data_IF_816739810687
#
_entry.id   IF_816739810687
#
_cell.length_a   1.000
_cell.length_b   1.000
_cell.length_c   1.000
_cell.angle_alpha   90.00
_cell.angle_beta   90.00
_cell.angle_gamma   90.00
#
_symmetry.space_group_name_H-M   'P 1'
#
loop_
_entity.id
_entity.type
_entity.pdbx_description
1 polymer ?
#
# COMPACT_ATOMS: atom_id res chain seq x y z
N UNK A 1 53.04 84.97 13.26
CA UNK A 1 52.11 85.50 12.79
C UNK A 1 51.81 84.79 10.89
N UNK A 2 50.69 84.28 10.73
CA UNK A 2 50.42 83.40 9.52
C UNK A 2 50.29 82.47 9.46
N UNK A 3 48.83 81.88 10.01
CA UNK A 3 48.13 80.35 9.85
C UNK A 3 48.34 79.98 8.35
N UNK A 4 48.68 78.85 8.19
CA UNK A 4 48.79 77.93 6.71
C UNK A 4 48.00 76.76 7.11
N UNK A 5 46.56 76.80 6.65
CA UNK A 5 45.74 75.52 6.85
C UNK A 5 46.10 74.43 6.01
N UNK A 6 46.58 73.70 6.54
CA UNK A 6 46.68 72.52 5.53
C UNK A 6 45.17 71.45 5.35
N UNK A 7 44.43 71.19 4.58
CA UNK A 7 43.07 70.40 4.13
C UNK A 7 43.74 69.23 4.03
N UNK A 8 43.80 67.97 4.84
CA UNK A 8 44.11 66.68 4.28
C UNK A 8 42.63 66.18 4.07
N UNK A 9 42.90 65.73 2.50
CA UNK A 9 41.49 65.18 1.63
C UNK A 9 41.89 63.70 2.29
N UNK A 10 41.08 63.55 3.02
CA UNK A 10 40.58 61.75 3.36
C UNK A 10 39.82 61.13 2.35
N UNK A 11 40.44 59.98 1.68
CA UNK A 11 40.33 58.91 0.87
C UNK A 11 39.24 58.11 1.47
N UNK A 12 38.66 57.80 1.32
CA UNK A 12 37.58 56.99 1.96
C UNK A 12 37.20 56.30 1.24
N UNK A 13 38.24 54.83 0.68
CA UNK A 13 38.03 53.61 0.44
C UNK A 13 36.50 53.13 0.78
N UNK A 14 35.61 52.78 -0.05
CA UNK A 14 34.54 52.20 0.48
C UNK A 14 34.67 50.49 -0.19
N UNK A 15 35.19 49.61 0.94
CA UNK A 15 35.24 48.19 1.09
C UNK A 15 33.65 47.85 1.07
N UNK A 16 33.17 47.95 -0.79
CA UNK A 16 31.84 47.64 -1.01
C UNK A 16 32.16 45.62 -0.65
N UNK A 17 31.37 45.29 0.52
CA UNK A 17 31.51 44.00 0.88
C UNK A 17 30.25 43.18 -0.01
N UNK A 18 30.46 42.69 -0.95
CA UNK A 18 29.34 42.46 -1.67
C UNK A 18 29.24 40.91 -0.63
N UNK A 19 28.18 40.77 -0.01
CA UNK A 19 27.22 40.19 1.00
C UNK A 19 26.70 39.00 -0.48
N UNK A 20 27.20 37.91 -0.82
CA UNK A 20 26.86 36.93 -1.32
C UNK A 20 26.40 36.01 -0.78
N UNK A 21 24.95 36.82 -0.10
CA UNK A 21 23.64 35.90 0.43
C UNK A 21 23.31 35.26 -0.54
N UNK A 22 24.16 33.50 -0.38
CA UNK A 22 23.70 32.79 -1.04
C UNK A 22 22.72 32.13 -0.12
N UNK A 23 21.35 32.62 -1.07
CA UNK A 23 20.10 31.20 -1.14
C UNK A 23 20.52 30.00 -0.91
N UNK A 24 21.06 29.43 -0.15
CA UNK A 24 21.11 27.69 -0.16
C UNK A 24 19.97 27.35 0.24
N UNK A 25 19.11 26.77 -1.45
CA UNK A 25 18.09 26.74 -1.41
C UNK A 25 18.43 25.05 -0.96
N UNK A 26 18.01 24.78 0.28
CA UNK A 26 17.79 23.09 0.71
C UNK A 26 17.40 22.10 -0.18
N UNK A 27 18.41 22.22 -1.33
CA UNK A 27 17.42 20.96 -2.54
C UNK A 27 16.84 20.37 -1.70
N UNK A 28 15.46 20.52 -1.57
CA UNK A 28 14.86 18.95 -0.64
C UNK A 28 15.37 17.62 -1.35
N UNK A 29 15.91 17.08 -0.07
CA UNK A 29 16.54 15.58 -0.45
C UNK A 29 15.68 14.15 -1.39
N UNK A 30 16.19 14.19 -2.38
CA UNK A 30 14.78 13.16 -2.56
C UNK A 30 14.30 11.68 -1.75
N UNK A 31 13.35 11.21 -1.93
CA UNK A 31 13.11 10.40 -1.19
C UNK A 31 13.58 9.01 -0.60
N UNK A 32 14.28 8.80 -2.58
CA UNK A 32 15.66 8.22 -2.85
C UNK A 32 16.53 8.21 -2.14
N UNK A 33 17.00 9.24 -2.11
CA UNK A 33 18.45 9.32 -1.64
C UNK A 33 18.16 9.45 -0.19
N UNK A 34 17.26 9.80 0.87
CA UNK A 34 16.47 9.75 2.04
C UNK A 34 16.59 8.62 2.49
N UNK A 35 16.12 7.35 2.01
CA UNK A 35 16.05 5.98 2.15
C UNK A 35 17.09 5.33 2.60
N UNK A 36 18.68 5.95 1.07
CA UNK A 36 19.44 5.38 0.77
C UNK A 36 20.79 6.34 1.81
N UNK A 37 20.21 7.03 2.53
CA UNK A 37 21.00 8.16 3.80
C UNK A 37 20.65 7.04 4.60
N UNK A 38 19.76 6.95 5.13
CA UNK A 38 18.72 5.93 6.54
C UNK A 38 19.48 4.64 6.39
N UNK A 39 20.10 3.93 5.26
CA UNK A 39 20.46 2.35 5.36
C UNK A 39 19.42 1.68 5.55
N UNK A 40 17.75 2.31 5.44
CA UNK A 40 16.67 1.11 5.82
C UNK A 40 15.59 1.58 4.86
N UNK A 41 14.60 0.88 4.00
CA UNK A 41 13.42 0.74 3.71
C UNK A 41 12.44 0.38 4.79
N UNK A 42 11.17 1.56 4.84
CA UNK A 42 10.47 1.08 6.02
C UNK A 42 8.99 1.39 5.40
N UNK A 43 8.93 -0.45 4.89
CA UNK A 43 6.96 -0.27 4.19
C UNK A 43 5.98 -0.76 5.69
N UNK A 44 4.89 0.07 5.00
CA UNK A 44 3.30 -0.32 5.99
C UNK A 44 2.96 -1.66 5.11
N UNK A 45 2.23 -1.98 5.81
CA UNK A 45 1.71 -3.55 5.39
C UNK A 45 0.35 -4.05 6.03
N UNK A 46 -0.27 -4.83 6.03
CA UNK A 46 -1.49 -5.63 6.89
C UNK A 46 -1.55 -6.80 6.60
N UNK A 47 -1.11 -7.14 8.03
CA UNK A 47 -0.45 -8.55 7.25
C UNK A 47 -1.48 -9.71 7.92
N UNK A 48 -2.60 -9.63 7.27
CA UNK A 48 -3.84 -10.70 7.32
C UNK A 48 -4.15 -10.94 5.89
N UNK A 49 -3.57 -10.74 4.80
CA UNK A 49 -3.86 -10.74 3.59
C UNK A 49 -3.51 -12.06 2.79
N UNK A 50 -3.07 -13.54 3.08
CA UNK A 50 -2.84 -14.53 2.58
C UNK A 50 -2.63 -14.64 0.89
N UNK A 51 -2.21 -14.92 -0.15
CA UNK A 51 -1.05 -14.96 -0.14
C UNK A 51 0.10 -13.93 -0.29
N UNK A 52 -0.74 -12.62 -0.10
CA UNK A 52 0.20 -11.44 -0.38
C UNK A 52 0.90 -10.99 0.88
N UNK A 53 0.22 -10.75 1.97
CA UNK A 53 0.94 -10.55 3.40
C UNK A 53 0.38 -11.13 4.63
N UNK A 54 1.02 -11.91 5.20
CA UNK A 54 0.57 -12.70 6.37
C UNK A 54 1.69 -12.94 7.66
N UNK A 55 1.39 -13.02 8.60
CA UNK A 55 2.14 -13.61 9.57
C UNK A 55 2.52 -15.15 9.58
N UNK A 56 3.24 -15.80 9.27
CA UNK A 56 3.76 -17.20 9.95
C UNK A 56 4.91 -17.21 10.75
N UNK A 57 4.46 -18.62 11.88
CA UNK A 57 5.75 -19.25 12.50
C UNK A 57 6.69 -19.67 11.40
N UNK A 58 8.01 -18.93 11.62
CA UNK A 58 9.14 -19.53 10.74
C UNK A 58 10.38 -19.72 11.87
N UNK A 59 10.68 -21.42 12.14
CA UNK A 59 11.74 -21.31 13.42
C UNK A 59 11.11 -21.44 14.43
N UNK A 60 10.39 -21.12 15.09
CA UNK A 60 9.60 -20.82 16.66
C UNK A 60 9.46 -18.63 16.41
N UNK A 61 9.88 -18.19 15.21
CA UNK A 61 9.57 -17.10 14.91
C UNK A 61 8.45 -16.31 14.37
N UNK A 62 7.29 -15.44 14.67
CA UNK A 62 6.72 -14.84 14.26
C UNK A 62 6.93 -13.82 13.19
N UNK A 63 7.32 -14.33 11.73
CA UNK A 63 7.57 -13.94 11.08
C UNK A 63 6.15 -13.21 9.84
N UNK A 64 6.70 -12.06 8.68
CA UNK A 64 5.44 -11.50 8.04
C UNK A 64 6.47 -12.22 6.56
N UNK A 65 5.38 -12.99 6.33
CA UNK A 65 5.59 -13.45 4.59
C UNK A 65 4.48 -13.14 3.61
N UNK A 66 4.91 -13.34 2.73
CA UNK A 66 4.06 -13.21 1.36
C UNK A 66 4.76 -12.89 -0.23
N UNK A 67 4.32 -13.01 -1.19
CA UNK A 67 4.72 -12.42 -2.12
C UNK A 67 5.06 -10.89 -2.23
N UNK A 68 4.22 -10.40 -1.81
CA UNK A 68 4.57 -9.05 -1.58
C UNK A 68 5.46 -8.54 -0.63
N UNK A 69 6.16 -9.29 0.21
CA UNK A 69 6.89 -9.47 0.60
C UNK A 69 8.41 -9.81 0.21
N UNK A 70 8.58 -10.79 -0.52
CA UNK A 70 9.43 -10.96 -1.77
C UNK A 70 9.69 -9.75 -2.35
N UNK A 71 8.50 -9.24 -3.27
CA UNK A 71 8.98 -7.90 -3.60
C UNK A 71 9.65 -6.93 -3.11
N UNK A 72 9.18 -6.73 -1.59
CA UNK A 72 9.90 -5.70 -0.97
C UNK A 72 11.38 -5.98 -0.60
N UNK A 73 11.41 -7.18 -0.68
CA UNK A 73 12.93 -7.43 0.04
C UNK A 73 13.91 -7.66 -1.25
N UNK A 74 13.41 -7.64 -2.52
CA UNK A 74 14.26 -7.55 -3.98
C UNK A 74 14.11 -5.53 -4.06
N UNK A 75 13.44 -5.06 -4.01
CA UNK A 75 13.37 -3.68 -4.08
C UNK A 75 14.16 -2.98 -3.11
N UNK A 76 13.97 -3.26 -1.54
CA UNK A 76 15.17 -3.31 -0.77
C UNK A 76 16.59 -3.52 -0.94
N UNK A 77 17.58 -5.06 -1.28
CA UNK A 77 18.22 -5.55 -2.36
C UNK A 77 19.06 -4.42 -3.19
N UNK A 78 17.90 -3.94 -4.55
CA UNK A 78 18.67 -2.74 -5.46
C UNK A 78 18.36 -1.72 -4.71
N UNK A 79 17.57 -1.35 -4.14
CA UNK A 79 18.23 0.42 -3.25
C UNK A 79 19.61 -0.43 -2.61
N UNK A 80 19.76 -1.18 -2.14
CA UNK A 80 21.28 -1.33 -1.14
C UNK A 80 21.20 -1.40 0.40
N UNK A 81 19.82 -1.38 0.58
CA UNK A 81 19.37 -0.75 2.01
C UNK A 81 18.50 -1.96 2.81
N UNK A 82 18.33 -1.86 3.83
CA UNK A 82 17.68 -2.92 4.88
C UNK A 82 16.35 -2.94 4.83
N UNK A 83 15.53 -3.77 4.54
CA UNK A 83 13.66 -3.67 4.83
C UNK A 83 13.67 -3.71 6.49
N UNK A 84 12.67 -3.22 6.61
CA UNK A 84 11.67 -2.99 7.87
C UNK A 84 10.23 -2.86 7.75
N UNK A 85 9.90 -3.89 8.14
CA UNK A 85 8.27 -4.21 7.55
C UNK A 85 7.33 -3.64 9.04
N UNK A 86 6.25 -2.88 9.08
CA UNK A 86 5.72 -2.22 10.22
C UNK A 86 4.20 -3.04 9.42
N UNK A 87 3.16 -4.17 10.26
CA UNK A 87 1.98 -4.49 10.45
C UNK A 87 0.99 -3.48 10.76
N UNK A 88 0.20 -2.81 10.15
CA UNK A 88 -0.91 -2.21 10.76
C UNK A 88 -2.43 -2.24 10.20
N UNK A 89 -2.85 -1.78 10.92
CA UNK A 89 -4.94 -2.04 9.84
C UNK A 89 -4.68 -0.94 8.54
N UNK A 90 -5.28 -1.84 7.93
CA UNK A 90 -5.28 -1.16 6.35
C UNK A 90 -5.45 0.50 5.65
N UNK A 91 -7.05 1.19 6.60
CA UNK A 91 -7.00 1.67 7.01
C UNK A 91 -6.09 3.20 7.48
N UNK A 92 -4.91 2.55 8.09
CA UNK A 92 -3.93 3.34 8.80
C UNK A 92 -2.80 3.58 7.24
N UNK A 93 -2.85 3.01 6.71
CA UNK A 93 -1.31 2.80 5.76
C UNK A 93 -1.15 3.92 5.05
N UNK A 94 -2.00 4.66 4.36
CA UNK A 94 -1.71 5.86 4.01
C UNK A 94 -1.86 7.03 4.68
N UNK A 95 -1.85 7.01 5.82
CA UNK A 95 -1.38 8.07 6.62
C UNK A 95 -0.48 7.97 7.40
N UNK A 96 -0.20 6.90 7.76
CA UNK A 96 0.86 6.41 8.11
C UNK A 96 2.36 6.64 6.77
N UNK A 97 2.27 6.64 5.88
CA UNK A 97 2.78 7.23 4.59
C UNK A 97 3.00 8.67 4.48
N UNK A 98 1.67 9.22 4.63
CA UNK A 98 1.98 10.66 4.43
C UNK A 98 2.33 10.99 5.56
N UNK A 99 2.99 10.69 6.91
CA UNK A 99 3.37 11.31 8.23
C UNK A 99 4.84 11.06 8.04
N UNK A 100 5.09 10.36 7.26
CA UNK A 100 6.74 9.27 6.87
C UNK A 100 7.41 8.00 7.93
N UNK A 101 5.92 7.69 8.46
CA UNK A 101 6.24 6.66 9.46
C UNK A 101 6.64 5.47 8.28
N UNK A 102 6.46 5.61 7.64
CA UNK A 102 6.75 4.39 6.65
C UNK A 102 7.11 5.16 5.19
N UNK A 103 8.16 4.34 4.15
CA UNK A 103 8.42 4.97 3.16
C UNK A 103 7.67 4.64 1.79
N UNK A 104 6.80 3.40 2.19
CA UNK A 104 6.27 2.61 1.12
C UNK A 104 4.75 2.14 1.68
N UNK A 105 4.15 2.15 0.81
CA UNK A 105 2.81 1.02 1.06
C UNK A 105 2.94 -0.02 0.51
N UNK A 106 3.31 -1.41 0.56
CA UNK A 106 2.78 -2.82 0.04
C UNK A 106 1.85 -3.52 0.51
N UNK A 107 1.06 -3.65 0.15
CA UNK A 107 -0.19 -4.29 1.29
C UNK A 107 -1.45 -4.58 -0.01
N UNK A 108 -1.51 -4.85 -1.18
CA UNK A 108 -2.36 -5.43 -2.59
C UNK A 108 -3.12 -4.04 -2.69
N UNK A 109 -2.37 -2.95 -2.19
CA UNK A 109 -3.45 -1.64 -2.65
C UNK A 109 -3.41 -1.55 -4.18
N UNK A 110 -4.89 -1.79 -4.23
CA UNK A 110 -5.39 -0.99 -5.62
C UNK A 110 -5.24 0.49 -5.70
N UNK A 111 -4.27 1.33 -6.86
CA UNK A 111 -4.28 2.89 -7.52
C UNK A 111 -5.51 3.21 -7.95
N UNK A 112 -6.46 4.06 -7.01
CA UNK A 112 -8.09 3.81 -7.12
C UNK A 112 -7.56 5.82 -6.80
N UNK A 113 -8.61 6.42 -8.30
CA UNK A 113 -8.15 7.82 -8.82
C UNK A 113 -8.44 8.96 -7.30
N UNK A 114 -9.23 8.04 -6.16
CA UNK A 114 -9.35 8.64 -5.33
C UNK A 114 -7.72 8.78 -4.32
N UNK A 115 -7.57 7.87 -4.13
CA UNK A 115 -5.86 7.70 -3.84
C UNK A 115 -4.53 8.29 -4.49
N UNK A 116 -4.74 8.55 -6.26
CA UNK A 116 -4.04 8.90 -6.33
C UNK A 116 -3.65 10.49 -6.46
N UNK A 117 -4.79 11.01 -6.20
CA UNK A 117 -5.18 12.27 -5.54
C UNK A 117 -4.03 12.59 -4.31
N UNK A 118 -4.13 11.48 -3.31
CA UNK A 118 -3.17 11.72 -1.96
C UNK A 118 -1.39 11.57 -2.49
N UNK A 119 -1.20 10.12 -2.90
CA UNK A 119 0.01 8.77 -3.32
C UNK A 119 0.39 9.15 -4.59
N UNK A 120 1.11 9.05 -4.45
CA UNK A 120 1.78 8.37 -5.95
C UNK A 120 1.68 6.58 -6.03
N UNK A 121 1.52 6.15 -7.46
CA UNK A 121 1.62 4.46 -6.92
C UNK A 121 2.39 3.90 -8.25
N UNK A 122 3.56 3.16 -7.85
CA UNK A 122 4.27 2.37 -8.71
C UNK A 122 3.13 2.09 -9.99
N UNK A 123 3.91 0.93 -11.29
CA UNK A 123 2.78 0.17 -11.80
C UNK A 123 2.66 -0.90 -11.17
N UNK A 124 0.96 -1.60 -11.98
CA UNK A 124 0.45 -2.38 -11.51
C UNK A 124 1.75 -3.61 -11.57
N UNK A 125 1.88 -4.51 -10.69
CA UNK A 125 2.73 -5.67 -10.54
C UNK A 125 1.40 -6.69 -10.44
N UNK A 126 0.34 -7.05 -9.84
CA UNK A 126 -0.57 -8.61 -10.02
C UNK A 126 -1.93 -7.41 -10.08
N UNK A 127 -2.80 -8.22 -10.90
CA UNK A 127 -4.04 -8.41 -10.85
C UNK A 127 -4.81 -9.00 -10.20
N UNK A 128 -5.66 -8.73 -9.22
CA UNK A 128 -6.41 -10.37 -8.58
C UNK A 128 -8.50 -9.92 -8.84
N UNK A 129 -8.98 -10.88 -8.44
CA UNK A 129 -10.60 -10.79 -8.82
C UNK A 129 -11.28 -10.42 -7.41
N UNK A 130 -11.80 -9.72 -7.12
CA UNK A 130 -13.18 -9.89 -6.18
C UNK A 130 -14.21 -10.91 -6.45
N UNK A 131 -14.17 -11.11 -5.49
CA UNK A 131 -15.40 -12.16 -5.18
C UNK A 131 -16.34 -12.11 -3.65
N UNK A 132 -17.44 -12.47 -4.00
CA UNK A 132 -18.39 -12.65 -2.47
C UNK A 132 -18.34 -14.16 -2.12
N UNK A 133 -18.11 -13.76 -0.71
CA UNK A 133 -18.00 -15.08 0.46
C UNK A 133 -19.71 -14.96 1.17
N UNK A 134 -20.02 -16.58 1.05
CA UNK A 134 -21.23 -16.58 1.83
C UNK A 134 -21.42 -17.71 3.25
N UNK A 135 -22.16 -18.08 3.58
CA UNK A 135 -22.45 -19.21 4.54
C UNK A 135 -22.57 -20.62 3.26
N UNK A 136 -22.24 -21.61 3.09
CA UNK A 136 -22.37 -22.45 2.61
C UNK A 136 -24.05 -22.81 2.45
N UNK A 137 -25.04 -23.06 3.23
CA UNK A 137 -26.54 -22.91 3.46
C UNK A 137 -27.08 -21.26 2.45
N UNK A 138 -26.52 -20.24 2.41
CA UNK A 138 -26.66 -19.44 1.60
C UNK A 138 -26.78 -19.24 0.68
N UNK A 139 -25.69 -20.89 -0.52
CA UNK A 139 -25.10 -20.42 -1.54
C UNK A 139 -26.03 -20.16 -2.68
N UNK A 140 -27.28 -21.02 -2.55
CA UNK A 140 -28.00 -20.69 -3.56
C UNK A 140 -29.14 -19.44 -3.54
N UNK A 141 -29.17 -18.63 -2.10
CA UNK A 141 -30.04 -17.32 -1.97
C UNK A 141 -30.11 -16.50 -2.82
N UNK A 142 -28.25 -16.07 -3.12
CA UNK A 142 -27.93 -15.17 -3.38
C UNK A 142 -27.44 -15.04 -5.25
N UNK A 143 -28.23 -14.90 -6.31
CA UNK A 143 -27.98 -15.44 -7.46
C UNK A 143 -27.42 -14.03 -8.44
N UNK A 144 -27.45 -12.43 -7.51
CA UNK A 144 -27.61 -11.48 -8.45
C UNK A 144 -26.83 -10.48 -7.50
N UNK A 145 -26.20 -9.01 -8.27
CA UNK A 145 -25.97 -8.39 -7.46
C UNK A 145 -27.14 -7.29 -6.58
N UNK A 146 -28.03 -7.93 -7.02
CA UNK A 146 -29.81 -6.66 -6.46
C UNK A 146 -30.07 -7.61 -5.24
N UNK A 147 -29.49 -9.23 -5.90
CA UNK A 147 -30.23 -10.01 -4.25
C UNK A 147 -29.56 -9.31 -2.57
N UNK A 148 -28.10 -8.97 -3.20
CA UNK A 148 -27.31 -8.61 -2.07
C UNK A 148 -27.71 -7.15 -1.49
N UNK A 149 -28.28 -6.01 -1.94
CA UNK A 149 -28.67 -5.09 -1.74
C UNK A 149 -29.88 -4.85 0.08
N UNK A 150 -30.51 -5.66 0.00
CA UNK A 150 -30.68 -5.66 1.86
C UNK A 150 -29.74 -6.94 2.57
N UNK A 151 -28.74 -7.13 2.22
CA UNK A 151 -27.94 -8.32 2.74
C UNK A 151 -27.09 -7.10 4.03
N UNK A 152 -26.67 -7.42 5.06
CA UNK A 152 -25.68 -7.29 5.76
C UNK A 152 -24.45 -7.72 5.40
N UNK A 153 -23.36 -6.76 4.89
CA UNK A 153 -22.03 -7.65 4.21
C UNK A 153 -21.23 -6.51 5.06
N UNK A 154 -19.94 -7.57 5.32
CA UNK A 154 -19.05 -7.11 5.94
C UNK A 154 -17.69 -6.97 4.73
N UNK A 155 -17.05 -5.79 4.94
CA UNK A 155 -15.51 -5.32 3.95
C UNK A 155 -14.03 -4.35 4.81
N UNK A 156 -13.17 -5.09 4.45
CA UNK A 156 -12.16 -4.14 5.19
C UNK A 156 -12.40 -3.02 4.72
N UNK A 157 -12.01 -2.34 5.87
CA UNK A 157 -12.62 -0.36 5.70
C UNK A 157 -11.33 0.27 5.21
N UNK A 158 -11.57 0.98 4.28
CA UNK A 158 -10.85 2.27 3.44
C UNK A 158 -10.52 1.09 2.34
N UNK A 159 -10.68 -0.69 2.13
CA UNK A 159 -10.30 -1.12 0.89
C UNK A 159 -11.34 -0.82 -0.32
N UNK A 160 -10.88 -1.21 -1.84
CA UNK A 160 -11.78 -1.26 -2.54
C UNK A 160 -12.84 -2.03 -2.90
N UNK A 161 -13.05 -3.50 -1.90
CA UNK A 161 -13.90 -4.29 -1.53
C UNK A 161 -15.32 -3.38 -1.04
N UNK A 162 -14.81 -2.52 -0.21
CA UNK A 162 -15.76 -1.10 0.54
C UNK A 162 -16.11 -0.38 -0.70
N UNK A 163 -15.12 -0.04 -1.81
CA UNK A 163 -16.11 0.70 -3.06
C UNK A 163 -17.03 -0.25 -3.68
N UNK A 164 -16.23 -1.53 -3.25
CA UNK A 164 -17.56 -2.78 -4.43
C UNK A 164 -19.05 -2.57 -3.86
N UNK A 165 -18.78 -2.83 -2.17
CA UNK A 165 -19.86 -2.69 -1.67
C UNK A 165 -21.15 -2.01 -1.74
N UNK A 166 -20.30 -0.58 -1.50
CA UNK A 166 -20.77 1.01 -1.74
C UNK A 166 -21.44 1.23 -3.25
N UNK A 167 -21.15 1.02 -3.69
CA UNK A 167 -21.00 1.58 -5.22
C UNK A 167 -21.38 0.77 -6.69
N UNK A 168 -21.38 -0.72 -6.65
CA UNK A 168 -21.45 -1.50 -7.69
C UNK A 168 -22.51 -2.22 -6.88
N UNK A 169 -22.55 -3.42 -5.33
CA UNK A 169 -23.39 -3.78 -4.24
C UNK A 169 -24.69 -2.94 -4.21
N UNK A 170 -24.30 -1.87 -3.88
CA UNK A 170 -25.37 -0.35 -3.18
C UNK A 170 -25.97 -1.33 -2.26
N UNK A 171 -25.19 -1.46 -1.34
CA UNK A 171 -25.56 -2.66 0.14
C UNK A 171 -25.97 -1.63 1.11
N UNK A 172 -27.29 -1.95 1.72
CA UNK A 172 -28.09 -1.05 2.50
C UNK A 172 -27.39 -0.85 4.17
N UNK A 173 -26.46 -2.13 4.47
CA UNK A 173 -26.15 -2.35 5.88
C UNK A 173 -24.90 -2.96 5.17
N UNK A 174 -23.66 -1.97 5.66
CA UNK A 174 -22.04 -2.23 5.68
C UNK A 174 -21.71 -2.44 6.76
N UNK A 175 -20.76 -3.28 7.38
CA UNK A 175 -19.68 -3.45 8.23
C UNK A 175 -18.17 -3.21 7.83
N UNK A 176 -17.53 -1.91 8.12
CA UNK A 176 -16.19 -2.36 7.78
C UNK A 176 -15.35 -2.29 9.11
N UNK A 177 -14.69 -3.17 8.75
CA UNK A 177 -13.83 -3.34 9.79
C UNK A 177 -12.54 -3.50 9.17
N UNK A 178 -11.33 -3.46 10.24
CA UNK A 178 -9.63 -2.72 10.07
C UNK A 178 -8.89 -3.84 9.78
N UNK A 179 -9.04 -5.06 9.67
CA UNK A 179 -8.68 -6.60 9.34
C UNK A 179 -9.58 -7.54 8.30
N UNK A 180 -8.69 -8.02 7.75
CA UNK A 180 -9.78 -8.92 6.41
C UNK A 180 -9.93 -10.18 7.61
N UNK A 181 -9.38 -10.54 8.43
CA UNK A 181 -9.13 -12.29 9.67
C UNK A 181 -10.87 -11.75 10.43
N UNK A 182 -10.98 -10.19 10.63
CA UNK A 182 -12.45 -10.07 11.80
C UNK A 182 -13.40 -9.94 10.03
N UNK A 183 -13.40 -9.78 9.36
CA UNK A 183 -14.94 -9.69 8.11
C UNK A 183 -14.67 -10.94 8.07
N UNK A 184 -13.90 -11.93 8.21
CA UNK A 184 -13.77 -13.50 7.72
C UNK A 184 -14.93 -14.24 9.25
N UNK A 185 -14.25 -14.09 10.70
CA UNK A 185 -15.08 -14.19 11.45
C UNK A 185 -16.57 -13.63 11.82
N UNK A 186 -16.70 -12.36 10.88
CA UNK A 186 -18.05 -11.52 11.24
C UNK A 186 -18.78 -12.82 10.09
N UNK A 187 -18.53 -12.90 9.07
CA UNK A 187 -19.38 -13.98 8.36
C UNK A 187 -19.32 -15.64 9.30
N UNK A 188 -18.37 -16.18 9.48
CA UNK A 188 -18.16 -16.90 10.65
C UNK A 188 -19.51 -17.34 11.33
N UNK A 189 -19.40 -15.99 11.73
CA UNK A 189 -20.28 -15.89 13.24
C UNK A 189 -21.69 -15.49 13.25
N UNK A 190 -22.29 -15.40 11.84
CA UNK A 190 -23.05 -14.89 11.23
C UNK A 190 -23.91 -13.74 11.62
N UNK A 191 -22.71 -12.36 11.87
CA UNK A 191 -23.06 -11.26 12.39
C UNK A 191 -23.24 -10.29 11.07
N UNK A 192 -23.01 -11.00 9.60
CA UNK A 192 -22.76 -10.78 7.89
C UNK A 192 -23.54 -11.51 7.82
N UNK A 193 -24.13 -10.80 6.47
CA UNK A 193 -25.02 -12.07 5.52
C UNK A 193 -23.91 -12.36 4.22
N UNK A 194 -22.93 -11.99 3.72
CA UNK A 194 -22.37 -11.64 2.68
C UNK A 194 -20.49 -10.68 3.07
N UNK A 195 -19.47 -11.39 2.90
CA UNK A 195 -18.16 -10.65 2.76
C UNK A 195 -17.84 -10.41 0.89
N UNK A 196 -17.18 -9.13 0.82
CA UNK A 196 -16.49 -8.83 -0.87
C UNK A 196 -14.90 -9.29 -0.12
N UNK A 197 -14.09 -9.86 -0.91
CA UNK A 197 -13.31 -10.27 -0.37
C UNK A 197 -12.11 -10.23 -1.88
N UNK A 198 -10.97 -9.76 -2.29
CA UNK A 198 -10.03 -10.82 -3.61
C UNK A 198 -10.63 -12.12 -3.40
N UNK A 199 -10.54 -12.62 -4.40
CA UNK A 199 -10.57 -14.58 -4.74
C UNK A 199 -8.85 -15.40 -4.25
N UNK A 200 -8.03 -14.46 -4.23
CA UNK A 200 -6.46 -14.85 -4.37
C UNK A 200 -6.27 -15.04 -2.71
N UNK A 201 -6.88 -14.31 -1.56
CA UNK A 201 -6.93 -14.02 -0.67
C UNK A 201 -7.70 -15.23 0.78
N UNK A 202 -8.58 -15.95 -0.09
CA UNK A 202 -9.31 -16.85 0.60
C UNK A 202 -9.28 -18.41 0.65
N UNK A 203 -8.15 -18.82 -0.03
CA UNK A 203 -7.72 -20.13 0.15
C UNK A 203 -7.66 -20.77 1.42
N UNK A 204 -6.46 -19.66 2.46
CA UNK A 204 -6.36 -20.02 3.76
C UNK A 204 -7.47 -20.20 4.47
N UNK A 205 -8.38 -19.17 4.15
CA UNK A 205 -9.62 -18.94 5.04
C UNK A 205 -10.45 -20.28 4.55
N UNK A 206 -11.25 -20.46 3.75
CA UNK A 206 -11.82 -21.41 3.14
C UNK A 206 -11.68 -22.74 3.55
N UNK A 207 -10.11 -23.37 3.69
CA UNK A 207 -9.30 -24.32 4.15
C UNK A 207 -10.27 -24.31 5.84
N UNK A 208 -10.04 -23.28 6.73
CA UNK A 208 -9.92 -23.35 7.85
C UNK A 208 -11.79 -23.19 8.11
N UNK A 209 -12.52 -22.71 7.57
CA UNK A 209 -14.13 -22.48 7.44
C UNK A 209 -14.89 -23.12 6.54
N UNK A 210 -14.63 -24.86 6.30
CA UNK A 210 -15.28 -25.07 5.36
C UNK A 210 -16.68 -25.02 4.81
N UNK A 211 -17.76 -24.06 5.86
CA UNK A 211 -18.55 -23.92 6.06
C UNK A 211 -19.10 -22.42 4.98
N UNK A 212 -17.80 -21.70 4.96
CA UNK A 212 -17.69 -20.51 4.19
C UNK A 212 -17.29 -21.26 2.53
N UNK A 213 -18.02 -20.52 1.46
CA UNK A 213 -18.03 -20.84 0.26
C UNK A 213 -17.82 -19.42 -0.90
N UNK A 214 -17.89 -19.52 -1.83
CA UNK A 214 -17.65 -18.66 -2.46
C UNK A 214 -19.54 -18.49 -3.70
N UNK A 215 -19.79 -17.34 -3.16
CA UNK A 215 -20.94 -17.38 -3.80
C UNK A 215 -21.45 -17.38 -5.55
N UNK A 216 -22.10 -18.15 -6.41
CA UNK A 216 -22.25 -17.39 -7.71
C UNK A 216 -22.58 -16.06 -8.31
N UNK A 217 -22.80 -15.28 -7.62
CA UNK A 217 -22.98 -13.88 -7.91
C UNK A 217 -21.38 -13.18 -8.23
N UNK A 218 -21.81 -12.53 -9.86
CA UNK A 218 -20.26 -12.11 -10.28
C UNK A 218 -20.51 -10.83 -10.66
N UNK A 219 -19.93 -10.13 -9.86
CA UNK A 219 -19.23 -8.71 -9.51
C UNK A 219 -18.91 -7.87 -10.82
N UNK A 220 -18.80 -8.25 -11.92
CA UNK A 220 -18.23 -7.84 -13.60
C UNK A 220 -16.59 -7.32 -13.51
N UNK A 221 -16.57 -6.87 -14.34
CA UNK A 221 -14.97 -6.45 -14.24
C UNK A 221 -14.87 -5.23 -13.35
N UNK A 222 -13.99 -4.78 -12.91
CA UNK A 222 -13.88 -3.50 -12.37
C UNK A 222 -12.63 -2.94 -12.51
N UNK A 223 -12.47 -1.71 -13.37
CA UNK A 223 -11.53 -1.14 -13.58
C UNK A 223 -10.33 -0.46 -13.02
N UNK A 224 -10.76 -0.51 -11.69
CA UNK A 224 -9.52 -0.17 -10.79
C UNK A 224 -8.85 -1.18 -10.02
N UNK A 225 -9.22 -2.80 -10.72
CA UNK A 225 -8.51 -3.82 -9.99
C UNK A 225 -7.00 -3.52 -10.08
N UNK A 226 -6.20 -4.44 -9.27
CA UNK A 226 -4.47 -4.71 -9.59
C UNK A 226 -3.83 -4.13 -8.23
N UNK A 227 -2.84 -4.38 -8.11
CA UNK A 227 -1.85 -4.00 -6.50
C UNK A 227 -0.52 -2.93 -6.95
N UNK A 228 -0.78 -2.44 -6.72
CA UNK A 228 0.59 -1.38 -6.86
C UNK A 228 1.15 -0.71 -5.69
N UNK A 229 2.56 -0.29 -5.32
CA UNK A 229 2.75 0.42 -4.30
C UNK A 229 2.79 1.65 -3.97
N UNK A 230 2.43 2.14 -3.14
CA UNK A 230 2.24 3.13 -2.95
C UNK A 230 3.36 4.17 -2.30
N UNK A 231 3.50 5.22 -2.54
CA UNK A 231 4.34 6.23 -2.19
C UNK A 231 4.09 7.63 -1.59
N UNK A 232 5.13 8.81 -0.92
CA UNK A 232 4.55 9.84 -0.52
C UNK A 232 4.37 10.44 -1.98
N UNK A 233 3.42 11.65 -2.41
CA UNK A 233 3.00 12.52 -3.36
C UNK A 233 4.43 13.55 -3.04
N UNK A 234 4.96 13.35 -4.47
CA UNK A 234 6.14 14.63 -4.62
C UNK A 234 6.77 14.65 -6.15
N UNK A 235 6.96 15.79 -6.52
CA UNK A 235 7.20 16.03 -7.83
C UNK A 235 8.73 15.40 -8.30
N UNK A 236 9.40 15.01 -7.80
CA UNK A 236 9.99 13.85 -7.01
C UNK A 236 10.14 12.59 -7.77
N UNK A 237 10.08 11.69 -8.96
CA UNK A 237 10.00 10.74 -9.34
C UNK A 237 11.16 9.60 -9.38
N UNK A 238 12.15 9.86 -8.70
CA UNK A 238 13.32 8.54 -8.54
C UNK A 238 13.29 7.76 -7.89
N UNK A 239 12.16 7.74 -6.80
CA UNK A 239 11.92 6.97 -6.32
C UNK A 239 10.41 5.48 -6.99
N UNK A 240 9.98 6.13 -7.27
CA UNK A 240 9.14 5.47 -8.33
C UNK A 240 9.86 5.02 -9.14
N UNK A 241 10.79 5.32 -10.34
CA UNK A 241 10.90 5.15 -11.78
C UNK A 241 12.00 4.00 -11.14
N UNK A 242 12.99 3.86 -10.13
CA UNK A 242 13.63 2.72 -9.36
C UNK A 242 12.93 1.49 -9.24
N UNK A 243 11.76 1.73 -8.60
CA UNK A 243 10.88 0.66 -8.01
C UNK A 243 10.03 -0.29 -9.24
N UNK A 244 9.77 0.70 -9.85
CA UNK A 244 8.88 0.08 -11.02
C UNK A 244 10.32 -0.99 -11.98
N UNK A 245 11.66 -0.17 -12.41
CA UNK A 245 12.55 -0.96 -12.81
C UNK A 245 12.60 -2.58 -11.92
N UNK A 246 12.44 -2.18 -10.51
CA UNK A 246 12.16 -3.73 -9.78
C UNK A 246 11.05 -4.55 -10.59
N UNK A 247 10.39 -3.71 -10.39
CA UNK A 247 8.83 -4.25 -10.53
C UNK A 247 8.64 -5.28 -11.82
N UNK A 248 9.30 -4.29 -13.17
CA UNK A 248 9.34 -4.85 -14.28
C UNK A 248 10.39 -5.66 -14.25
N UNK A 249 11.68 -5.82 -14.14
CA UNK A 249 12.42 -6.96 -13.86
C UNK A 249 12.13 -8.17 -13.77
N UNK A 250 11.11 -8.18 -12.46
CA UNK A 250 10.03 -9.22 -12.03
C UNK A 250 9.21 -9.99 -12.98
N UNK A 251 8.49 -9.08 -13.16
CA UNK A 251 7.78 -9.39 -14.39
C UNK A 251 8.15 -9.81 -15.65
N UNK A 252 9.00 -9.24 -15.83
CA UNK A 252 9.48 -9.67 -17.60
C UNK A 252 10.64 -11.08 -17.31
N UNK A 253 11.20 -11.23 -16.01
CA UNK A 253 11.52 -12.47 -15.63
C UNK A 253 10.62 -13.81 -15.29
N UNK A 254 9.10 -13.21 -14.68
CA UNK A 254 8.03 -14.29 -14.48
C UNK A 254 7.96 -14.25 -12.50
N UNK A 255 9.14 -13.89 -12.28
CA UNK A 255 9.49 -14.22 -10.97
C UNK A 255 7.90 -13.40 -9.58
N UNK A 256 7.09 -12.61 -9.87
CA UNK A 256 6.08 -12.35 -8.97
C UNK A 256 5.22 -13.90 -9.60
N UNK A 257 5.14 -14.46 -10.53
CA UNK A 257 3.72 -15.46 -10.61
C UNK A 257 4.96 -16.71 -9.81
N UNK A 258 5.86 -17.12 -9.71
CA UNK A 258 6.63 -17.89 -8.89
C UNK A 258 6.57 -17.25 -7.52
N UNK A 259 6.52 -16.13 -7.05
CA UNK A 259 6.20 -15.50 -5.66
C UNK A 259 5.10 -16.01 -5.06
N UNK A 260 4.50 -15.67 -6.34
CA UNK A 260 2.59 -15.91 -5.52
C UNK A 260 2.38 -16.93 -5.34
N UNK A 261 3.07 -18.46 -6.26
CA UNK A 261 2.95 -19.71 -6.13
C UNK A 261 3.73 -20.53 -4.85
N UNK A 262 4.68 -19.71 -4.29
CA UNK A 262 5.79 -19.87 -2.86
C UNK A 262 5.02 -19.22 -1.45
N UNK A 263 3.90 -18.27 -2.18
CA UNK A 263 3.61 -17.69 -0.94
C UNK A 263 2.16 -17.75 -0.54
N UNK A 264 1.58 -18.68 -1.76
CA UNK A 264 0.28 -19.94 -1.52
C UNK A 264 0.60 -20.96 -1.10
N UNK A 265 2.23 -21.71 -1.29
CA UNK A 265 2.61 -22.80 -0.79
C UNK A 265 2.37 -22.54 0.70
N UNK A 266 3.00 -21.41 1.22
CA UNK A 266 3.60 -21.24 2.61
C UNK A 266 2.10 -20.70 3.46
N UNK A 267 1.02 -20.06 2.73
CA UNK A 267 -0.39 -19.78 3.60
C UNK A 267 -1.00 -21.09 3.63
N UNK A 268 -0.47 -22.63 3.57
CA UNK A 268 -1.19 -23.56 3.49
C UNK A 268 -0.63 -23.93 4.68
#
# INVERSE_FOLDING_TARGET
MKKIKKSIYAVLIGILSLSVVGCSSKEEKSQLQAIKDKGVLTIGTSADYPPYEFHKEINGKDTIVGFEMMIAEEIAKELGVKLDIKDMKFDGLLGALKSGNVDMVVAGMSPTEERKKAVNFTDIYYNGEHVILVKEQSKNKYKSIDDLKNTKIAVQKASLQENIAKDIIKANDIKSLGKISDVILALQNNNVDAVVVSKEAIDGYLKQYPQIVVSQVNLGENKEEGSAIAVNKTEDKTLILEVNKVINNLKDKGKINEYVQQATQLAQ
#
